data_IF_556639270727
#
_entry.id   IF_556639270727
#
_cell.length_a   1.000
_cell.length_b   1.000
_cell.length_c   1.000
_cell.angle_alpha   90.00
_cell.angle_beta   90.00
_cell.angle_gamma   90.00
#
_symmetry.space_group_name_H-M   'P 1'
#
loop_
_entity.id
_entity.type
_entity.pdbx_description
1 polymer ?
#
# COMPACT_ATOMS: atom_id res chain seq x y z
N UNK A 1 -2.65 -9.26 -15.45
CA UNK A 1 -2.05 -9.04 -14.38
C UNK A 1 -1.84 -8.05 -13.18
N UNK A 2 -1.97 -7.93 -12.14
CA UNK A 2 -1.89 -6.76 -11.11
C UNK A 2 -0.58 -6.65 -10.41
N UNK A 3 0.07 -6.23 -10.10
CA UNK A 3 1.09 -5.56 -9.09
C UNK A 3 1.11 -5.80 -8.07
N UNK A 4 0.01 -5.59 -7.67
CA UNK A 4 -0.61 -5.53 -6.29
C UNK A 4 -0.65 -7.20 -5.85
N UNK A 5 -1.65 -8.01 -6.68
CA UNK A 5 -1.59 -9.77 -6.12
C UNK A 5 -0.21 -9.92 -6.47
N UNK A 6 1.05 -9.53 -7.14
CA UNK A 6 1.87 -10.30 -6.87
C UNK A 6 3.18 -10.05 -5.38
N UNK A 7 2.58 -9.07 -4.86
CA UNK A 7 2.92 -8.46 -3.64
C UNK A 7 2.27 -9.62 -2.85
N UNK A 8 1.02 -9.37 -2.33
CA UNK A 8 0.06 -9.74 -2.01
C UNK A 8 0.56 -11.34 -1.54
N UNK A 9 1.02 -12.32 -2.78
CA UNK A 9 0.99 -13.39 -3.10
C UNK A 9 2.47 -13.88 -2.31
N UNK A 10 3.31 -12.92 -3.11
CA UNK A 10 4.93 -13.55 -2.48
C UNK A 10 4.99 -13.14 -1.24
N UNK A 11 4.42 -11.99 -0.61
CA UNK A 11 4.77 -11.98 1.01
C UNK A 11 3.69 -12.71 1.86
N UNK A 12 2.88 -13.20 1.01
CA UNK A 12 1.73 -14.74 1.83
C UNK A 12 3.17 -15.59 2.06
N UNK A 13 4.02 -15.87 1.31
CA UNK A 13 4.51 -17.19 0.86
C UNK A 13 5.88 -17.15 1.75
N UNK A 14 6.22 -15.71 1.53
CA UNK A 14 7.71 -15.34 2.17
C UNK A 14 7.42 -15.30 4.22
N UNK A 15 6.17 -14.56 4.33
CA UNK A 15 5.91 -14.61 5.66
C UNK A 15 5.58 -15.82 6.28
N UNK A 16 4.86 -17.09 5.54
CA UNK A 16 4.77 -18.62 5.82
C UNK A 16 5.89 -19.31 5.53
N UNK A 17 6.85 -19.04 5.13
CA UNK A 17 7.95 -19.66 4.99
C UNK A 17 9.09 -19.05 6.24
N UNK A 18 8.75 -18.00 7.24
CA UNK A 18 9.68 -17.39 7.90
C UNK A 18 9.03 -17.41 9.37
N UNK A 19 7.65 -17.34 9.55
CA UNK A 19 6.63 -17.48 10.69
C UNK A 19 5.60 -18.70 10.87
N UNK A 20 6.33 -19.57 9.77
CA UNK A 20 4.90 -20.88 9.35
C UNK A 20 3.76 -20.32 9.77
N UNK A 21 2.80 -21.36 9.74
CA UNK A 21 1.38 -21.24 9.36
C UNK A 21 1.12 -20.71 10.68
N UNK A 22 0.17 -19.30 10.35
CA UNK A 22 -0.37 -18.59 11.31
C UNK A 22 -1.68 -18.07 11.24
N UNK A 23 -3.01 -17.71 11.57
CA UNK A 23 -4.25 -17.39 11.84
C UNK A 23 -4.22 -15.89 11.03
N UNK A 24 -4.75 -15.74 9.94
CA UNK A 24 -4.91 -14.37 9.35
C UNK A 24 -3.68 -14.02 8.23
N UNK A 25 -2.96 -15.24 7.72
CA UNK A 25 -1.93 -14.74 6.79
C UNK A 25 -2.27 -14.07 5.66
N UNK A 26 -3.70 -14.07 5.13
CA UNK A 26 -4.05 -13.30 4.32
C UNK A 26 -4.77 -12.26 4.44
N UNK A 27 -5.14 -12.06 5.38
CA UNK A 27 -4.99 -10.54 5.94
C UNK A 27 -4.11 -9.61 6.41
N UNK A 28 -3.32 -10.26 7.00
CA UNK A 28 -1.62 -9.66 7.27
C UNK A 28 -1.14 -9.44 5.53
N UNK A 29 -1.22 -10.38 4.60
CA UNK A 29 -0.75 -9.91 3.74
C UNK A 29 -0.84 -8.88 2.35
N UNK A 30 -2.65 -8.45 2.89
CA UNK A 30 -3.79 -7.65 2.36
C UNK A 30 -3.27 -6.05 3.17
N UNK A 31 -3.29 -6.62 4.68
CA UNK A 31 -2.51 -5.00 4.90
C UNK A 31 -1.16 -4.57 4.34
N UNK A 32 -0.03 -5.62 4.40
CA UNK A 32 1.12 -4.88 3.46
C UNK A 32 1.09 -4.86 2.65
N UNK A 33 0.58 -5.00 1.12
CA UNK A 33 -0.47 -4.20 0.37
C UNK A 33 -0.78 -3.17 0.68
N UNK A 34 -2.17 -2.78 1.46
CA UNK A 34 -2.50 -1.43 1.88
C UNK A 34 -1.56 -0.70 2.57
N UNK A 35 -0.38 -0.67 3.15
CA UNK A 35 0.44 -0.10 3.87
C UNK A 35 1.13 1.13 2.40
N UNK A 36 1.53 0.24 1.86
CA UNK A 36 1.95 0.91 0.28
C UNK A 36 1.12 1.98 -0.13
N UNK A 37 -0.17 1.69 -0.51
CA UNK A 37 -1.24 2.68 -0.95
C UNK A 37 -1.74 3.67 0.45
N UNK A 38 -1.23 3.47 1.60
CA UNK A 38 -1.71 4.46 2.46
C UNK A 38 -0.43 4.88 2.60
N UNK A 39 1.22 4.67 2.18
CA UNK A 39 2.26 5.54 1.95
C UNK A 39 1.92 6.90 1.02
N UNK A 40 1.32 5.97 -0.06
CA UNK A 40 1.33 7.27 -1.62
C UNK A 40 0.04 8.13 -1.30
N UNK A 41 -0.70 7.61 -0.33
CA UNK A 41 -2.18 8.75 0.10
C UNK A 41 -1.27 9.65 0.85
N UNK A 42 -0.61 9.38 1.51
CA UNK A 42 -0.11 10.17 2.66
C UNK A 42 1.06 11.22 1.90
N UNK A 43 1.55 10.74 0.81
CA UNK A 43 2.62 11.63 0.17
C UNK A 43 2.04 12.52 -0.98
N UNK A 44 0.49 12.05 -1.29
CA UNK A 44 -0.07 12.73 -1.83
C UNK A 44 -0.43 14.04 -0.62
N UNK A 45 -1.02 13.87 0.01
CA UNK A 45 -1.46 14.69 0.90
C UNK A 45 -0.55 15.81 1.64
N UNK A 46 0.83 15.20 1.89
CA UNK A 46 1.70 16.41 2.15
C UNK A 46 2.24 17.54 1.03
N UNK A 47 2.23 16.98 0.10
CA UNK A 47 1.89 17.90 -1.19
C UNK A 47 1.05 18.27 -1.64
N UNK A 48 -0.22 18.34 -1.40
CA UNK A 48 -1.41 19.13 -1.14
C UNK A 48 -1.34 20.57 -0.04
N UNK A 49 -1.07 20.03 0.83
CA UNK A 49 -0.96 20.93 2.13
C UNK A 49 0.45 22.04 2.15
N UNK A 50 1.63 21.18 1.61
CA UNK A 50 2.44 22.15 0.77
C UNK A 50 2.37 22.75 -0.17
N UNK A 51 1.65 22.89 -0.82
CA UNK A 51 0.74 23.06 -2.30
C UNK A 51 -0.19 25.14 -1.65
N UNK A 52 -0.83 24.57 -0.15
CA UNK A 52 -1.48 25.18 -0.01
C UNK A 52 -0.61 26.38 0.95
N UNK A 53 0.38 26.15 0.84
CA UNK A 53 1.04 26.71 2.00
C UNK A 53 1.11 26.92 3.57
N UNK A 54 0.72 24.97 3.76
CA UNK A 54 0.59 24.55 5.29
C UNK A 54 -0.21 25.08 6.01
N UNK A 55 -0.96 25.73 5.21
CA UNK A 55 -3.06 26.15 5.62
C UNK A 55 -3.52 25.07 6.31
N UNK A 56 -3.69 23.97 5.72
CA UNK A 56 -3.99 22.28 6.38
C UNK A 56 -3.68 22.33 7.34
N UNK A 57 -2.42 22.01 7.66
CA UNK A 57 -1.55 21.79 8.80
C UNK A 57 -1.74 22.65 10.06
N UNK A 58 -1.67 23.51 9.85
CA UNK A 58 -1.13 24.87 10.61
C UNK A 58 -2.36 25.30 11.60
N UNK A 59 -3.66 25.88 9.81
CA UNK A 59 -5.29 26.78 10.59
C UNK A 59 -6.06 25.58 11.06
N UNK A 60 -6.35 24.13 9.92
CA UNK A 60 -7.17 23.13 9.89
C UNK A 60 -6.63 22.13 10.37
N UNK A 61 -5.57 21.63 11.40
CA UNK A 61 -4.86 20.78 12.06
C UNK A 61 -5.99 19.39 12.43
N UNK A 62 -7.09 19.85 12.65
CA UNK A 62 -7.80 18.27 13.29
C UNK A 62 -8.47 18.12 11.75
N UNK A 63 -9.14 19.17 10.94
CA UNK A 63 -9.56 18.64 9.91
C UNK A 63 -8.44 17.55 8.61
N UNK A 64 -7.21 18.12 8.57
CA UNK A 64 -5.92 17.45 8.30
C UNK A 64 -5.65 16.05 8.59
N UNK A 65 -6.02 15.68 9.87
CA UNK A 65 -5.65 14.82 10.40
C UNK A 65 -6.94 13.74 10.43
N UNK A 66 -8.08 14.22 10.39
CA UNK A 66 -9.47 13.54 9.85
C UNK A 66 -9.22 12.63 8.63
N UNK A 67 -8.71 13.49 7.42
CA UNK A 67 -8.52 13.09 5.97
C UNK A 67 -7.27 11.68 6.32
N UNK A 68 -5.99 11.87 6.69
CA UNK A 68 -5.13 11.06 7.30
C UNK A 68 -5.87 9.85 7.62
N UNK A 69 -6.64 10.14 8.73
CA UNK A 69 -7.01 8.49 9.32
C UNK A 69 -8.26 7.84 8.38
N UNK A 70 -9.15 8.68 7.75
CA UNK A 70 -10.27 8.77 7.00
C UNK A 70 -9.86 7.85 5.73
N UNK A 71 -8.40 8.36 5.12
CA UNK A 71 -7.73 7.80 4.10
C UNK A 71 -7.24 6.47 3.95
N UNK A 72 -6.85 6.10 5.62
CA UNK A 72 -5.88 4.63 5.96
C UNK A 72 -7.32 4.03 6.12
N UNK A 73 -8.32 4.15 6.38
CA UNK A 73 -9.95 3.34 6.91
C UNK A 73 -9.98 2.86 5.58
N UNK A 74 -10.51 3.88 4.23
CA UNK A 74 -10.58 3.96 3.41
C UNK A 74 -10.12 2.62 2.41
N UNK A 75 -9.11 2.69 2.56
CA UNK A 75 -8.49 2.02 1.63
C UNK A 75 -8.20 0.64 2.30
N UNK A 76 -8.05 0.46 3.55
CA UNK A 76 -8.14 -1.11 4.68
C UNK A 76 -9.05 -1.28 4.18
N UNK A 77 -10.59 -0.59 3.86
CA UNK A 77 -12.11 -1.45 3.67
C UNK A 77 -11.85 -2.00 2.00
N UNK A 78 -10.96 -0.70 1.47
CA UNK A 78 -11.21 -1.15 0.08
C UNK A 78 -10.74 -2.43 -0.18
N UNK A 79 -9.34 -2.69 0.33
CA UNK A 79 -8.57 -3.67 -0.08
C UNK A 79 -9.14 -4.85 0.77
N UNK A 80 -9.19 -4.86 2.00
CA UNK A 80 -10.15 -6.08 2.62
C UNK A 80 -11.23 -6.67 1.87
N UNK A 81 -12.12 -5.98 1.54
CA UNK A 81 -13.18 -5.98 0.36
C UNK A 81 -12.80 -7.36 -1.16
N UNK A 82 -11.62 -6.25 -1.64
CA UNK A 82 -11.26 -6.95 -2.83
C UNK A 82 -10.24 -8.26 -2.91
N UNK A 83 -9.75 -8.06 -1.91
CA UNK A 83 -8.69 -9.27 -1.38
C UNK A 83 -8.43 -10.55 -0.62
N UNK A 84 -9.61 -10.12 0.76
CA UNK A 84 -9.87 -10.98 1.78
C UNK A 84 -11.42 -11.78 1.70
N UNK A 85 -11.79 -11.25 1.33
CA UNK A 85 -13.93 -11.29 0.88
C UNK A 85 -14.07 -12.87 -0.07
N UNK A 86 -15.04 -13.35 -0.11
CA UNK A 86 -15.57 -14.26 -0.58
C UNK A 86 -14.52 -14.93 -1.69
N UNK A 87 -13.98 -15.56 -0.94
CA UNK A 87 -12.89 -16.78 -1.60
C UNK A 87 -11.59 -15.92 -2.76
N UNK A 88 -11.63 -14.26 -2.49
CA UNK A 88 -10.46 -13.77 -3.44
C UNK A 88 -9.07 -14.01 -3.23
N UNK A 89 -8.70 -14.99 -2.11
CA UNK A 89 -7.49 -14.84 -1.64
C UNK A 89 -7.27 -16.31 -2.76
N UNK A 90 -7.90 -17.14 -2.90
CA UNK A 90 -7.41 -18.64 -3.60
C UNK A 90 -7.30 -18.40 -5.11
N UNK A 91 -8.55 -17.22 -5.44
CA UNK A 91 -8.36 -16.43 -7.49
C UNK A 91 -7.38 -16.06 -7.01
N UNK A 92 -6.82 -14.83 -6.48
CA UNK A 92 -5.48 -14.35 -6.92
C UNK A 92 -4.82 -15.21 -7.08
N UNK A 93 -4.13 -16.18 -5.99
CA UNK A 93 -3.12 -17.25 -5.46
C UNK A 93 -3.44 -17.88 -7.18
N UNK A 94 -4.72 -18.12 -7.87
CA UNK A 94 -4.10 -19.21 -8.81
C UNK A 94 -4.15 -18.33 -9.98
N UNK A 95 -4.51 -16.84 -10.29
CA UNK A 95 -4.36 -16.42 -11.06
C UNK A 95 -2.64 -16.00 -11.31
N UNK A 96 -1.98 -15.48 -10.02
CA UNK A 96 -0.74 -15.53 -10.00
C UNK A 96 0.18 -16.94 -10.19
N UNK A 97 -0.21 -17.86 -10.14
CA UNK A 97 0.39 -19.26 -10.32
C UNK A 97 0.16 -19.38 -11.67
N UNK A 98 -0.68 -19.35 -12.25
CA UNK A 98 -0.90 -19.40 -13.40
C UNK A 98 -0.36 -18.57 -14.42
N UNK A 99 -0.21 -17.50 -14.10
CA UNK A 99 0.51 -16.42 -15.24
C UNK A 99 2.30 -16.93 -15.55
N UNK A 100 1.89 -16.94 -16.79
CA UNK A 100 3.72 -17.46 -17.13
C UNK A 100 5.15 -16.14 -17.34
N UNK A 101 4.48 -14.84 -17.17
CA UNK A 101 5.85 -14.08 -17.02
C UNK A 101 6.04 -13.30 -15.40
N UNK A 102 6.16 -14.84 -14.66
CA UNK A 102 6.48 -14.46 -13.16
C UNK A 102 7.60 -13.49 -12.88
N UNK A 103 8.76 -13.74 -13.89
CA UNK A 103 9.74 -13.11 -13.48
C UNK A 103 9.36 -11.48 -13.77
N UNK A 104 8.95 -10.91 -14.62
CA UNK A 104 8.51 -9.77 -15.14
C UNK A 104 7.74 -8.72 -13.98
N UNK A 105 6.81 -9.75 -14.04
CA UNK A 105 6.30 -8.82 -12.66
C UNK A 105 6.50 -9.32 -11.14
N UNK A 106 7.93 -10.21 -10.86
CA UNK A 106 8.37 -10.01 -9.56
C UNK A 106 9.17 -8.97 -9.93
N UNK A 107 9.94 -8.74 -10.97
CA UNK A 107 10.54 -7.47 -10.90
C UNK A 107 9.95 -6.20 -10.82
N UNK A 108 8.93 -6.19 -11.83
CA UNK A 108 7.97 -4.92 -11.51
C UNK A 108 7.63 -4.40 -10.20
N UNK A 109 6.84 -5.69 -9.39
CA UNK A 109 6.69 -5.66 -7.83
C UNK A 109 7.68 -4.93 -6.60
N UNK A 110 8.77 -5.47 -7.23
CA UNK A 110 9.76 -5.07 -6.53
C UNK A 110 10.35 -3.73 -6.94
N UNK A 111 10.13 -2.84 -7.75
CA UNK A 111 10.57 -1.85 -8.48
C UNK A 111 9.46 -0.92 -8.23
N UNK A 112 8.23 -1.07 -7.53
CA UNK A 112 6.89 -1.19 -7.56
C UNK A 112 6.93 -0.15 -5.84
N UNK A 113 7.41 -1.48 -4.89
CA UNK A 113 7.94 -0.96 -3.52
C UNK A 113 8.77 0.26 -3.45
N UNK A 114 9.89 -0.23 -4.27
CA UNK A 114 11.09 0.96 -3.64
C UNK A 114 10.53 1.99 -4.26
N UNK A 115 9.54 2.40 -5.53
CA UNK A 115 9.32 3.49 -5.34
C UNK A 115 8.81 4.01 -4.84
N UNK A 116 7.06 3.63 -4.24
CA UNK A 116 6.52 4.01 -3.48
C UNK A 116 7.34 4.46 -1.88
N UNK A 117 8.08 3.77 -1.40
CA UNK A 117 9.02 4.18 -0.69
C UNK A 117 10.04 5.75 -0.77
N UNK A 118 11.05 5.58 -2.04
CA UNK A 118 11.32 6.63 -2.37
C UNK A 118 10.35 7.79 -2.89
N UNK A 119 9.26 7.93 -3.10
CA UNK A 119 8.44 8.94 -3.29
C UNK A 119 7.59 9.35 -2.23
N UNK A 120 7.15 8.59 -0.91
CA UNK A 120 7.28 9.34 -0.05
C UNK A 120 7.85 9.71 0.95
N UNK A 121 9.28 9.20 1.25
CA UNK A 121 10.61 9.94 1.69
C UNK A 121 10.45 11.06 0.47
N UNK A 122 10.49 11.49 -0.65
CA UNK A 122 11.01 12.83 -1.41
C UNK A 122 9.37 13.53 -0.94
N UNK A 123 8.37 13.15 -0.77
CA UNK A 123 7.26 14.21 -0.53
C UNK A 123 7.82 14.88 1.16
N UNK A 124 8.19 13.86 2.11
CA UNK A 124 8.37 14.43 3.37
C UNK A 124 9.46 15.19 3.43
N UNK A 125 10.76 15.17 2.31
CA UNK A 125 11.72 16.03 1.91
C UNK A 125 10.97 17.29 1.36
N UNK A 126 10.12 17.85 0.44
CA UNK A 126 9.69 18.49 -0.07
C UNK A 126 8.72 18.96 0.91
N UNK A 127 8.08 18.16 1.95
CA UNK A 127 6.81 19.19 2.50
C UNK A 127 7.81 19.81 3.88
N UNK A 128 9.08 19.14 4.56
CA UNK A 128 9.65 19.75 5.27
C UNK A 128 10.30 20.75 4.63
N UNK A 129 11.66 20.84 3.48
CA UNK A 129 12.64 21.61 3.21
C UNK A 129 12.42 22.48 1.72
N UNK A 130 11.19 22.47 1.03
CA UNK A 130 10.89 22.84 -0.21
C UNK A 130 11.71 22.41 -1.28
N UNK A 131 11.13 22.67 -2.41
CA UNK A 131 11.75 22.19 -3.75
C UNK A 131 13.46 23.28 -3.65
#
# INVERSE_FOLDING_TARGET
MNVWKYIYIKFHKFRRWGLGKTLGEGYAAMLFVASFDVLLYFGILILIDKSVDKVLSKEYEPLYFAFYMLGMLTIERLRNRTMCKNGAFERIKEEVENEPQKLKWSILSILYMIFVVFFFLFCCYIGKYGL
#
